data_IF_029202920662
#
_entry.id   IF_029202920662
#
_cell.length_a   1.000
_cell.length_b   1.000
_cell.length_c   1.000
_cell.angle_alpha   90.00
_cell.angle_beta   90.00
_cell.angle_gamma   90.00
#
_symmetry.space_group_name_H-M   'P 1'
#
loop_
_entity.id
_entity.type
_entity.pdbx_description
1 polymer ?
#
# COMPACT_ATOMS: atom_id res chain seq x y z
N UNK A 1 7.00 0.58 -4.46
CA UNK A 1 6.62 1.81 -4.57
C UNK A 1 7.65 2.28 -3.51
N UNK A 2 8.27 2.27 -2.51
CA UNK A 2 8.86 3.25 -1.90
C UNK A 2 10.25 3.64 -2.70
N UNK A 3 10.41 3.17 -3.31
CA UNK A 3 11.88 3.48 -4.69
C UNK A 3 11.57 4.67 -5.75
N UNK A 4 10.11 4.87 -5.36
CA UNK A 4 10.10 5.77 -6.66
C UNK A 4 9.83 6.95 -6.09
N UNK A 5 9.33 7.16 -4.43
CA UNK A 5 8.99 8.38 -3.42
C UNK A 5 9.80 9.48 -3.80
N UNK A 6 11.24 9.39 -3.85
CA UNK A 6 12.42 10.34 -4.12
C UNK A 6 11.82 11.14 -5.63
N UNK A 7 11.77 10.38 -6.36
CA UNK A 7 11.30 10.85 -8.28
C UNK A 7 10.15 11.43 -7.90
N UNK A 8 9.08 11.25 -7.11
CA UNK A 8 7.51 11.77 -6.91
C UNK A 8 7.73 13.18 -6.63
N UNK A 9 8.80 13.25 -5.25
CA UNK A 9 8.96 14.60 -4.65
C UNK A 9 9.86 16.00 -5.49
N UNK A 10 10.71 14.99 -6.56
CA UNK A 10 11.43 16.17 -7.09
C UNK A 10 10.95 16.21 -8.54
N UNK A 11 10.27 15.66 -8.90
CA UNK A 11 9.17 15.76 -10.10
C UNK A 11 8.05 16.57 -10.07
N UNK A 12 6.82 16.23 -9.21
CA UNK A 12 6.04 17.19 -8.58
C UNK A 12 6.00 17.78 -7.73
N UNK A 13 7.10 17.73 -6.65
CA UNK A 13 7.40 18.98 -5.54
C UNK A 13 8.76 19.81 -6.41
N UNK A 14 8.99 19.74 -7.34
CA UNK A 14 10.10 20.24 -7.30
C UNK A 14 11.49 20.90 -6.76
N UNK A 15 11.32 19.49 -5.80
CA UNK A 15 12.40 19.79 -4.72
C UNK A 15 13.80 19.32 -5.47
N UNK A 16 14.75 19.72 -4.20
CA UNK A 16 16.28 18.84 -4.45
C UNK A 16 16.30 17.81 -4.29
N UNK A 17 17.29 17.08 -4.77
CA UNK A 17 17.02 15.00 -4.38
C UNK A 17 17.45 15.02 -2.50
N UNK A 18 18.01 15.64 -2.05
CA UNK A 18 18.55 15.76 -0.56
C UNK A 18 16.94 15.88 0.00
N UNK A 19 16.42 16.87 -0.34
CA UNK A 19 15.28 17.26 0.31
C UNK A 19 13.88 15.86 -0.26
N UNK A 20 13.92 15.55 -1.01
CA UNK A 20 12.97 14.40 -1.94
C UNK A 20 13.39 13.16 -1.00
N UNK A 21 15.00 12.87 -1.04
CA UNK A 21 15.23 11.68 0.33
C UNK A 21 14.82 12.08 1.51
N UNK A 22 14.59 13.16 2.16
CA UNK A 22 14.31 13.52 3.50
C UNK A 22 12.98 13.42 3.58
N UNK A 23 12.30 13.58 2.51
CA UNK A 23 10.83 13.55 3.09
C UNK A 23 10.29 12.16 2.75
N UNK A 24 10.98 11.05 2.26
CA UNK A 24 10.68 9.47 1.96
C UNK A 24 11.40 9.15 2.90
N UNK A 25 12.32 9.60 3.94
CA UNK A 25 12.67 8.88 5.19
C UNK A 25 11.48 9.34 6.14
N UNK A 26 10.46 10.76 5.97
CA UNK A 26 9.95 11.22 7.25
C UNK A 26 8.53 10.14 6.97
N UNK A 27 7.97 10.06 5.04
CA UNK A 27 7.14 9.02 5.43
C UNK A 27 7.33 7.92 5.90
N UNK A 28 7.99 6.87 5.98
CA UNK A 28 8.56 6.45 6.59
C UNK A 28 7.95 6.17 8.55
N UNK A 29 8.36 6.88 9.00
CA UNK A 29 8.15 7.65 10.26
C UNK A 29 6.49 7.33 10.45
N UNK A 30 5.60 8.14 9.55
CA UNK A 30 4.21 8.10 9.46
C UNK A 30 3.87 6.71 9.48
N UNK A 31 4.37 5.82 8.12
CA UNK A 31 3.92 4.29 8.31
C UNK A 31 4.41 3.52 9.64
N UNK A 32 5.55 3.63 10.24
CA UNK A 32 5.57 3.00 11.89
C UNK A 32 4.30 3.44 13.10
N UNK A 33 4.43 4.88 12.65
CA UNK A 33 3.16 4.98 13.91
C UNK A 33 1.73 4.75 13.43
N UNK A 34 1.86 4.79 11.81
CA UNK A 34 0.25 4.29 11.55
C UNK A 34 0.23 3.31 11.87
N UNK A 35 0.99 2.35 11.18
CA UNK A 35 1.11 0.35 11.94
C UNK A 35 0.96 0.34 13.31
N UNK A 36 1.92 0.83 14.20
CA UNK A 36 1.73 1.02 15.59
C UNK A 36 0.33 1.30 16.32
N UNK A 37 -0.30 2.54 15.49
CA UNK A 37 -1.66 2.87 16.05
C UNK A 37 -2.67 1.80 15.57
N UNK A 38 -2.72 1.24 14.53
CA UNK A 38 -3.31 0.17 13.69
C UNK A 38 -3.68 -1.14 14.82
N UNK A 39 -2.02 -1.10 14.90
CA UNK A 39 -1.82 -2.71 15.59
C UNK A 39 -2.85 -2.81 17.27
N UNK A 40 -3.39 -1.59 17.76
CA UNK A 40 -4.03 -1.54 18.80
C UNK A 40 -5.43 -1.68 18.75
N UNK A 41 -5.51 -1.85 17.44
CA UNK A 41 -7.28 -1.81 17.07
C UNK A 41 -7.65 -2.61 15.98
N UNK A 42 -6.67 -3.70 15.72
CA UNK A 42 -7.02 -4.41 14.44
C UNK A 42 -7.94 -5.53 14.79
N UNK A 43 -7.69 -5.94 16.25
CA UNK A 43 -8.61 -6.86 16.62
C UNK A 43 -9.72 -6.19 16.74
N UNK A 44 -10.22 -5.29 17.16
CA UNK A 44 -11.55 -4.34 17.73
C UNK A 44 -12.29 -3.41 16.51
N UNK A 45 -11.63 -3.08 15.28
CA UNK A 45 -12.18 -2.65 13.85
C UNK A 45 -12.10 -3.36 13.03
N UNK A 46 -13.13 -3.54 12.20
CA UNK A 46 -13.04 -4.33 10.70
C UNK A 46 -12.23 -3.90 10.05
N UNK A 47 -11.57 -5.22 9.58
CA UNK A 47 -10.25 -5.22 9.26
C UNK A 47 -10.43 -4.29 7.55
N UNK A 48 -11.59 -4.52 7.18
CA UNK A 48 -12.46 -3.52 5.67
C UNK A 48 -12.23 -2.27 6.19
N UNK A 49 -12.58 -1.95 7.25
CA UNK A 49 -12.46 -0.46 7.40
C UNK A 49 -11.03 0.09 6.91
N UNK A 50 -9.94 -0.54 7.96
CA UNK A 50 -8.41 0.20 7.62
C UNK A 50 -8.11 0.04 6.33
N UNK A 51 -8.33 -1.28 5.74
CA UNK A 51 -8.27 -1.38 4.15
C UNK A 51 -8.75 -0.07 3.13
N UNK A 52 -10.04 -0.02 3.67
CA UNK A 52 -10.39 1.07 2.90
C UNK A 52 -10.39 2.55 2.86
N UNK A 53 -9.75 2.87 4.54
CA UNK A 53 -9.28 4.25 4.81
C UNK A 53 -8.03 4.11 4.75
N UNK A 54 -6.81 3.08 4.19
CA UNK A 54 -5.65 3.73 3.70
C UNK A 54 -5.83 3.23 1.80
N UNK A 55 -6.35 2.96 1.53
CA UNK A 55 -6.71 2.87 0.17
C UNK A 55 -7.41 4.38 -0.21
N UNK A 56 -8.30 4.87 0.43
CA UNK A 56 -8.58 6.38 0.26
C UNK A 56 -8.01 7.21 0.45
N UNK A 57 -6.64 7.09 1.90
CA UNK A 57 -5.63 8.09 1.93
C UNK A 57 -4.45 7.99 0.74
N UNK A 58 -4.30 6.66 0.09
CA UNK A 58 -3.77 6.64 -1.20
C UNK A 58 -4.34 7.60 -2.03
N UNK A 59 -5.64 7.38 -2.60
CA UNK A 59 -5.89 7.45 -4.12
C UNK A 59 -6.26 9.33 -3.73
N UNK A 60 -6.53 9.76 -2.29
CA UNK A 60 -6.20 11.13 -1.90
C UNK A 60 -4.95 11.83 -2.65
N UNK A 61 -4.05 11.04 -2.32
CA UNK A 61 -2.75 11.59 -1.82
C UNK A 61 -2.38 11.41 -4.25
N UNK A 62 -3.20 10.47 -4.48
CA UNK A 62 -2.42 10.62 -6.11
C UNK A 62 -3.53 11.80 -6.85
N UNK A 63 -4.88 12.02 -5.80
CA UNK A 63 -5.57 12.85 -6.83
C UNK A 63 -4.62 14.03 -6.55
N UNK A 64 -4.06 14.74 -5.80
CA UNK A 64 -3.31 15.72 -4.98
C UNK A 64 -2.82 15.94 -5.91
N UNK A 65 -1.18 15.12 -6.19
CA UNK A 65 -0.64 15.20 -7.91
C UNK A 65 -1.05 15.66 -8.84
N UNK A 66 -2.07 15.11 -9.24
CA UNK A 66 -2.70 15.11 -10.34
C UNK A 66 -3.41 16.54 -10.44
N UNK A 67 -4.12 16.76 -9.39
CA UNK A 67 -4.33 18.30 -9.56
C UNK A 67 -3.48 19.62 -9.13
N UNK A 68 -2.26 19.32 -9.13
CA UNK A 68 -1.26 20.10 -9.01
C UNK A 68 -0.87 20.70 -7.57
N UNK A 69 -1.62 19.98 -6.44
CA UNK A 69 -1.48 20.19 -5.03
C UNK A 69 0.15 20.38 -4.71
N UNK A 70 0.84 19.48 -4.98
CA UNK A 70 2.34 19.12 -4.22
C UNK A 70 3.42 20.34 -5.13
N UNK A 71 2.39 21.49 -5.67
CA UNK A 71 3.49 22.86 -5.60
C UNK A 71 3.65 23.46 -4.75
N UNK A 72 2.95 23.00 -3.53
CA UNK A 72 2.75 24.23 -2.33
C UNK A 72 3.41 23.33 -1.50
N UNK A 73 4.28 23.46 -0.10
CA UNK A 73 4.74 22.86 0.60
C UNK A 73 3.95 22.21 1.49
N UNK A 74 2.47 22.89 1.94
CA UNK A 74 1.45 22.39 2.72
C UNK A 74 1.03 21.11 1.68
N UNK A 75 0.63 21.49 0.54
CA UNK A 75 0.50 20.10 -0.43
C UNK A 75 1.47 18.88 0.01
N UNK A 76 3.24 19.03 -0.30
CA UNK A 76 3.70 18.15 -0.02
C UNK A 76 3.83 17.55 0.99
N UNK A 77 3.57 18.35 2.44
CA UNK A 77 3.63 17.74 3.45
C UNK A 77 2.06 16.70 3.83
N UNK A 78 1.14 17.26 3.19
CA UNK A 78 0.13 16.51 3.16
C UNK A 78 -0.14 15.48 2.40
N UNK A 79 0.64 15.08 1.15
CA UNK A 79 0.72 13.96 0.28
C UNK A 79 1.44 13.13 1.37
N UNK A 80 2.92 13.49 1.97
CA UNK A 80 3.95 12.96 2.97
C UNK A 80 2.62 12.29 3.82
N UNK A 81 2.20 12.73 4.51
CA UNK A 81 1.13 11.97 5.92
C UNK A 81 0.53 10.89 5.00
N UNK A 82 -0.31 11.76 3.93
CA UNK A 82 -1.61 10.14 3.67
C UNK A 82 -0.90 9.48 2.64
N UNK A 83 0.39 9.09 2.13
CA UNK A 83 1.37 8.21 1.81
C UNK A 83 1.76 7.28 2.60
N UNK A 84 2.36 8.02 3.74
CA UNK A 84 2.72 7.11 4.94
C UNK A 84 1.82 6.49 5.51
N UNK A 85 0.03 7.49 6.16
CA UNK A 85 -0.66 6.66 6.25
C UNK A 85 -1.38 4.99 5.67
N UNK A 86 -1.45 5.65 4.29
CA UNK A 86 -1.68 4.60 3.48
C UNK A 86 -0.85 3.21 3.26
N UNK A 87 0.49 3.36 3.38
CA UNK A 87 1.54 2.29 3.49
C UNK A 87 1.51 1.55 5.06
N UNK A 88 1.26 2.34 5.94
CA UNK A 88 0.70 1.86 7.77
C UNK A 88 -0.60 1.11 8.14
N UNK A 89 -1.95 1.39 6.86
CA UNK A 89 -2.95 0.85 7.44
C UNK A 89 -3.69 -0.26 6.42
N UNK A 90 -2.54 -0.07 5.05
CA UNK A 90 -3.75 -0.61 3.86
C UNK A 90 -2.68 -1.85 3.41
N UNK A 91 -2.64 -1.87 2.28
CA UNK A 91 -2.21 -3.84 1.68
C UNK A 91 -1.42 -4.40 2.28
N UNK A 92 0.16 -3.59 2.80
CA UNK A 92 1.42 -4.00 3.74
C UNK A 92 1.13 -4.95 4.87
N UNK A 93 0.04 -4.02 5.60
CA UNK A 93 -0.17 -4.81 7.01
C UNK A 93 -1.53 -5.91 6.71
N UNK A 94 -2.14 -5.79 5.97
CA UNK A 94 -3.08 -6.68 5.47
C UNK A 94 -2.28 -8.09 4.84
N UNK A 95 -1.60 -7.99 4.00
CA UNK A 95 -0.60 -8.69 3.28
C UNK A 95 0.00 -9.95 4.15
N UNK A 96 0.55 -9.27 5.72
CA UNK A 96 1.28 -10.51 6.74
C UNK A 96 -0.02 -10.79 7.68
N UNK A 97 -0.72 -9.86 7.88
CA UNK A 97 -1.94 -10.78 8.84
C UNK A 97 -2.65 -11.91 8.18
N UNK A 98 -3.35 -12.03 6.93
CA UNK A 98 -3.93 -12.52 5.92
C UNK A 98 -2.77 -13.90 5.82
N UNK A 99 -1.78 -13.35 5.22
CA UNK A 99 -0.74 -14.81 5.19
C UNK A 99 -0.12 -15.84 6.17
N UNK A 100 -0.10 -15.51 7.36
CA UNK A 100 -0.18 -15.75 9.02
C UNK A 100 -1.57 -15.98 9.12
N UNK A 101 -2.89 -16.09 8.85
CA UNK A 101 -3.91 -16.33 9.28
C UNK A 101 -4.95 -17.37 9.14
N UNK A 102 -4.45 -17.04 7.35
CA UNK A 102 -5.34 -17.61 6.40
C UNK A 102 -5.00 -18.81 6.06
N UNK A 103 -3.54 -19.51 5.89
CA UNK A 103 -3.33 -20.51 5.43
C UNK A 103 -2.97 -21.73 6.61
N UNK A 104 -3.03 -22.93 6.69
CA UNK A 104 -2.28 -24.03 7.91
C UNK A 104 -1.30 -23.88 8.23
N UNK A 105 -0.73 -24.17 9.84
CA UNK A 105 0.36 -23.73 10.03
C UNK A 105 1.53 -24.78 9.20
N UNK A 106 0.93 -25.96 8.72
CA UNK A 106 1.73 -27.11 7.64
C UNK A 106 2.59 -25.93 6.75
N UNK A 107 2.02 -25.46 5.94
CA UNK A 107 1.91 -24.39 4.50
C UNK A 107 1.87 -23.11 4.61
N UNK A 108 1.71 -22.44 5.84
CA UNK A 108 2.33 -21.11 5.90
C UNK A 108 3.48 -20.10 5.88
N UNK A 109 4.36 -20.68 5.89
CA UNK A 109 5.78 -20.27 5.16
C UNK A 109 6.15 -20.68 3.66
N UNK A 110 5.71 -21.57 2.87
CA UNK A 110 5.22 -21.66 1.47
C UNK A 110 4.67 -20.67 0.75
N UNK A 111 3.22 -20.13 1.66
CA UNK A 111 2.65 -19.70 1.05
C UNK A 111 2.64 -18.41 0.84
N UNK A 112 3.24 -17.99 2.37
CA UNK A 112 3.64 -16.38 2.08
C UNK A 112 4.94 -16.07 1.43
N UNK A 113 6.13 -17.25 1.54
CA UNK A 113 7.24 -17.09 0.55
C UNK A 113 6.53 -16.95 -1.43
N UNK A 114 5.99 -17.45 -1.57
CA UNK A 114 5.22 -17.55 -2.91
C UNK A 114 4.42 -16.25 -3.24
N UNK A 115 3.35 -16.07 -2.30
CA UNK A 115 2.53 -14.53 -2.35
C UNK A 115 3.74 -13.46 -2.37
N UNK A 116 4.95 -13.92 -1.48
CA UNK A 116 5.82 -12.13 -1.42
C UNK A 116 7.30 -12.53 -2.72
N UNK A 117 6.97 -13.72 -3.72
CA UNK A 117 7.70 -13.71 -4.65
C UNK A 117 6.99 -13.08 -5.12
N UNK A 118 5.38 -13.25 -5.67
CA UNK A 118 4.64 -12.61 -7.00
C UNK A 118 4.34 -11.10 -6.34
N UNK A 119 4.56 -10.97 -5.64
CA UNK A 119 4.37 -9.18 -5.23
C UNK A 119 5.38 -8.73 -5.74
N UNK A 120 6.55 -8.95 -5.12
CA UNK A 120 8.10 -8.45 -5.47
C UNK A 120 8.21 -8.57 -7.31
N UNK A 121 8.06 -10.09 -7.63
CA UNK A 121 8.19 -9.71 -9.16
C UNK A 121 7.50 -8.77 -9.80
N UNK A 122 5.82 -8.85 -9.23
CA UNK A 122 5.01 -7.41 -10.49
C UNK A 122 5.50 -6.26 -9.83
N UNK A 123 5.73 -5.85 -8.88
CA UNK A 123 6.45 -4.88 -8.25
C UNK A 123 7.78 -4.19 -9.12
N UNK A 124 8.54 -5.28 -9.65
CA UNK A 124 9.87 -4.99 -10.64
C UNK A 124 9.47 -5.02 -11.81
N UNK A 125 8.34 -5.36 -12.38
CA UNK A 125 7.80 -5.38 -13.81
C UNK A 125 7.50 -4.26 -13.95
N UNK A 126 6.50 -3.75 -12.62
CA UNK A 126 5.62 -2.50 -13.13
C UNK A 126 6.59 -0.79 -12.52
N UNK A 127 7.61 -1.43 -11.97
CA UNK A 127 8.75 -0.38 -12.17
C UNK A 127 9.73 -0.10 -13.77
N UNK A 128 9.59 -1.36 -14.36
CA UNK A 128 10.40 -1.35 -15.57
C UNK A 128 8.79 -0.37 -16.42
N UNK A 129 7.36 -0.58 -16.15
CA UNK A 129 6.24 0.01 -16.66
C UNK A 129 6.47 1.56 -16.61
N UNK A 130 6.98 1.63 -15.36
CA UNK A 130 6.81 3.12 -14.63
C UNK A 130 7.81 3.79 -15.60
N UNK A 131 8.98 3.49 -15.48
CA UNK A 131 10.17 4.05 -16.32
C UNK A 131 9.93 4.20 -17.22
N UNK A 132 9.12 3.14 -18.36
CA UNK A 132 8.96 3.61 -20.15
C UNK A 132 8.17 4.38 -19.88
N UNK A 133 6.73 4.74 -19.45
CA UNK A 133 5.55 5.75 -19.29
C UNK A 133 6.70 6.58 -18.62
N UNK A 134 7.20 6.92 -17.85
CA UNK A 134 7.80 8.24 -17.31
C UNK A 134 8.49 8.99 -18.51
N UNK A 135 9.14 8.44 -19.08
CA UNK A 135 10.50 8.73 -20.14
C UNK A 135 11.47 9.47 -19.54
N UNK A 136 12.23 10.32 -20.86
CA UNK A 136 13.49 10.31 -20.01
C UNK A 136 13.40 11.73 -19.24
N UNK A 137 12.46 12.87 -19.75
CA UNK A 137 12.38 14.17 -19.06
C UNK A 137 10.77 13.92 -18.14
N UNK A 138 10.70 13.36 -17.58
CA UNK A 138 9.49 12.95 -16.78
C UNK A 138 7.47 13.29 -17.83
N UNK A 139 7.95 13.27 -19.08
CA UNK A 139 6.70 13.46 -19.36
C UNK A 139 5.54 12.95 -19.45
N UNK A 140 5.55 12.33 -19.52
CA UNK A 140 4.10 10.78 -18.85
C UNK A 140 4.53 10.48 -17.16
N UNK A 141 4.51 11.45 -16.51
CA UNK A 141 4.38 11.54 -15.10
C UNK A 141 2.98 11.32 -14.56
N UNK A 142 1.98 12.39 -15.77
CA UNK A 142 0.68 12.24 -15.13
C UNK A 142 0.03 11.45 -15.84
N UNK A 143 0.58 10.30 -16.99
CA UNK A 143 -0.15 9.26 -17.21
C UNK A 143 0.04 8.07 -16.31
N UNK A 144 1.39 8.16 -15.40
CA UNK A 144 1.89 7.17 -14.44
C UNK A 144 0.91 7.12 -13.03
N UNK A 145 0.63 8.68 -13.48
CA UNK A 145 -0.33 8.92 -11.84
C UNK A 145 -2.01 8.72 -12.46
N UNK A 146 -2.36 8.80 -13.31
CA UNK A 146 -3.30 7.61 -13.61
C UNK A 146 -3.61 6.48 -14.09
N UNK A 147 -2.36 5.80 -14.15
CA UNK A 147 -2.23 4.32 -14.30
C UNK A 147 -2.71 3.88 -12.63
N UNK A 148 -1.38 4.98 -11.94
CA UNK A 148 -1.62 4.42 -10.11
C UNK A 148 -3.03 4.71 -9.64
N UNK A 149 -3.91 5.44 -9.99
CA UNK A 149 -4.75 5.84 -9.64
C UNK A 149 -5.97 4.66 -9.87
N UNK A 150 -5.92 3.93 -10.97
CA UNK A 150 -6.71 2.80 -11.71
C UNK A 150 -6.70 1.54 -11.10
N UNK A 151 -5.24 1.60 -10.76
CA UNK A 151 -4.53 -0.03 -9.96
C UNK A 151 -5.12 0.41 -8.45
N UNK A 152 -4.92 1.47 -7.73
CA UNK A 152 -5.90 1.52 -6.36
C UNK A 152 -6.91 0.79 -6.57
N UNK A 153 -7.89 1.81 -7.64
CA UNK A 153 -9.11 1.37 -7.59
C UNK A 153 -9.58 0.04 -7.63
N UNK A 154 -8.66 -0.63 -8.92
CA UNK A 154 -8.90 -2.05 -8.86
C UNK A 154 -8.56 -2.43 -7.56
N UNK A 155 -7.71 -2.49 -6.85
CA UNK A 155 -7.10 -3.11 -5.55
C UNK A 155 -8.57 -3.00 -4.82
N UNK A 156 -8.79 -1.91 -4.43
CA UNK A 156 -10.22 -1.21 -3.47
C UNK A 156 -11.23 -1.89 -3.66
N UNK A 157 -11.83 -2.70 -4.76
CA UNK A 157 -13.13 -3.27 -5.71
C UNK A 157 -12.51 -4.60 -5.29
N UNK A 158 -11.04 -4.99 -5.77
CA UNK A 158 -10.96 -6.57 -5.17
C UNK A 158 -10.88 -7.08 -3.74
N UNK A 159 -10.55 -5.58 -2.93
CA UNK A 159 -10.58 -6.08 -1.52
C UNK A 159 -11.90 -5.81 -0.96
N UNK A 160 -12.26 -4.97 -1.44
CA UNK A 160 -14.44 -5.14 -1.01
C UNK A 160 -15.20 -6.35 -1.30
N UNK A 161 -14.50 -6.75 -2.20
CA UNK A 161 -15.50 -7.59 -2.70
C UNK A 161 -14.83 -9.24 -2.32
N UNK A 162 -13.39 -9.27 -1.88
CA UNK A 162 -12.87 -10.61 -1.77
C UNK A 162 -11.81 -10.94 -0.27
N UNK A 163 -12.10 -9.62 0.45
CA UNK A 163 -11.91 -9.40 1.97
C UNK A 163 -12.01 -10.44 2.89
N UNK A 164 -11.58 -11.74 3.06
CA UNK A 164 -12.49 -12.53 4.08
C UNK A 164 -12.23 -11.79 5.64
N UNK A 165 -13.17 -12.51 6.27
CA UNK A 165 -13.48 -11.54 7.87
C UNK A 165 -12.86 -13.06 8.81
N UNK A 166 -12.11 -12.36 9.15
CA UNK A 166 -11.23 -13.45 10.20
C UNK A 166 -11.15 -12.71 11.68
N UNK A 167 -11.79 -11.58 11.69
CA UNK A 167 -12.12 -10.99 12.82
C UNK A 167 -12.54 -11.69 14.00
N UNK A 168 -12.16 -12.19 15.23
CA UNK A 168 -12.27 -12.78 16.58
C UNK A 168 -12.52 -14.05 16.43
N UNK A 169 -11.68 -14.25 15.28
CA UNK A 169 -11.81 -15.92 15.14
C UNK A 169 -10.31 -16.75 15.49
N UNK A 170 -10.47 -17.87 15.95
CA UNK A 170 -9.70 -18.52 16.16
C UNK A 170 -8.82 -18.90 15.18
N UNK A 171 -7.36 -19.09 14.96
CA UNK A 171 -6.58 -19.55 13.77
C UNK A 171 -7.46 -21.61 13.33
N UNK A 172 -7.42 -22.52 14.15
CA UNK A 172 -8.34 -23.44 13.89
C UNK A 172 -9.82 -23.22 13.40
N UNK A 173 -10.60 -22.29 13.66
CA UNK A 173 -11.72 -21.94 13.36
C UNK A 173 -11.89 -21.88 11.75
N UNK A 174 -10.65 -20.85 11.83
CA UNK A 174 -10.23 -20.38 10.50
C UNK A 174 -10.06 -21.53 9.03
N UNK A 175 -9.69 -22.41 10.03
CA UNK A 175 -8.85 -23.33 9.20
C UNK A 175 -9.59 -24.47 8.57
N UNK A 176 -10.54 -24.71 9.95
CA UNK A 176 -12.22 -25.59 9.72
C UNK A 176 -12.82 -25.22 8.84
N UNK A 177 -13.05 -23.47 8.57
CA UNK A 177 -14.18 -23.18 7.55
C UNK A 177 -13.88 -23.24 6.27
N UNK A 178 -12.25 -23.12 5.84
CA UNK A 178 -11.30 -23.45 5.17
C UNK A 178 -10.98 -24.31 3.99
N UNK A 179 -10.48 -25.13 4.88
CA UNK A 179 -10.07 -26.46 4.64
C UNK A 179 -10.91 -27.73 4.94
N UNK A 180 -11.93 -27.48 5.98
CA UNK A 180 -12.31 -28.91 6.46
C UNK A 180 -11.30 -29.43 7.30
N UNK A 181 -12.07 -30.62 8.48
CA UNK A 181 -11.75 -31.43 9.26
C UNK A 181 -10.76 -32.50 8.94
N UNK A 182 -10.06 -32.07 7.61
CA UNK A 182 -9.11 -33.50 7.62
C UNK A 182 -7.39 -32.51 6.71
N UNK A 183 -7.04 -31.07 7.72
CA UNK A 183 -5.97 -31.62 7.33
C UNK A 183 -5.03 -31.22 9.01
#
# INVERSE_FOLDING_TARGET
MGFFMPHVYETAGGLSNEMANMLSCVSWVFVVITTFIISFFVDRVAHRFFYVFGLAAALSAWILIIGGGVSTIAGIWLFTILWGVNNGSSVQVFYALWGSELFPAKFRAGAQGLMFFIVRGLSAVWGLVFTFIYGENGEGFTLAAYCMVALLLASLIVGLLGMPNTRGKSLDQITKERYGDNI
#
